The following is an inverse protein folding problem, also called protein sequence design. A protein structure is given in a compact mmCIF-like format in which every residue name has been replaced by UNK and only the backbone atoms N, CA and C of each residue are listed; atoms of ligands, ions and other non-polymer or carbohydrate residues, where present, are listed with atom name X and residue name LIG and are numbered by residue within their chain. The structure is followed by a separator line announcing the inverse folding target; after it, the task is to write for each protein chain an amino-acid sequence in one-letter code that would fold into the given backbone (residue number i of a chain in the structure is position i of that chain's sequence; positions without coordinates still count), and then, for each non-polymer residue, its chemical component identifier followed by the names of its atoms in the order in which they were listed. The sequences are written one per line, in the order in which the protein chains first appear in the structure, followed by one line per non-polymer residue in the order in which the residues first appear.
data_IF_696499710373
#
_entry.id   IF_696499710373
#
_cell.length_a   1.000
_cell.length_b   1.000
_cell.length_c   1.000
_cell.angle_alpha   90.00
_cell.angle_beta   90.00
_cell.angle_gamma   90.00
#
_symmetry.space_group_name_H-M   'P 1'
#
loop_
_entity.id
_entity.type
_entity.pdbx_description
1 polymer ?
#
# COMPACT_ATOMS: atom_id res chain seq x y z
N UNK A 1 13.92 1.85 0.19
CA UNK A 1 12.69 0.34 0.02
C UNK A 1 13.12 -0.03 1.32
N UNK A 2 12.24 0.23 2.35
CA UNK A 2 12.44 -1.00 3.77
C UNK A 2 11.54 -2.45 3.31
N UNK A 3 11.74 -3.50 3.38
CA UNK A 3 11.32 -4.23 3.05
C UNK A 3 10.83 -5.20 4.15
N UNK A 4 11.52 -5.11 5.29
CA UNK A 4 10.98 -5.99 6.35
C UNK A 4 9.48 -4.98 7.33
N UNK A 5 9.52 -3.59 6.54
CA UNK A 5 8.38 -2.55 7.04
C UNK A 5 7.27 -3.17 5.97
N UNK A 6 7.52 -3.47 4.70
CA UNK A 6 6.41 -3.66 3.85
C UNK A 6 6.30 -4.89 3.92
N UNK A 7 6.28 -5.97 4.62
CA UNK A 7 6.02 -7.38 5.45
C UNK A 7 4.61 -6.93 6.24
N UNK A 8 5.02 -6.53 7.13
CA UNK A 8 3.82 -5.65 8.40
C UNK A 8 2.82 -4.51 7.20
N UNK A 9 3.25 -3.91 6.71
CA UNK A 9 2.78 -2.81 5.90
C UNK A 9 1.65 -3.08 5.01
N UNK A 10 2.36 -4.03 4.05
CA UNK A 10 1.84 -4.76 3.07
C UNK A 10 -0.28 -4.85 3.20
N UNK A 11 -0.10 -5.53 4.19
CA UNK A 11 -1.20 -6.27 4.65
C UNK A 11 -2.22 -5.89 5.01
N UNK A 12 -1.66 -4.00 6.17
CA UNK A 12 -2.86 -3.47 6.63
C UNK A 12 -2.77 -2.42 5.57
N UNK A 13 -2.51 -1.92 4.50
CA UNK A 13 -2.92 -1.29 3.43
C UNK A 13 -3.42 -2.22 2.29
N UNK A 14 -3.29 -3.44 2.08
CA UNK A 14 -4.67 -4.19 1.33
C UNK A 14 -5.69 -4.17 2.10
N UNK A 15 -5.55 -4.55 3.34
CA UNK A 15 -7.09 -4.55 4.42
C UNK A 15 -7.63 -3.20 3.96
N UNK A 16 -6.67 -1.73 4.39
CA UNK A 16 -7.96 -0.47 4.11
C UNK A 16 -8.16 -0.38 2.86
N UNK A 17 -7.31 -0.76 1.51
CA UNK A 17 -7.92 -0.48 0.17
C UNK A 17 -9.24 -1.19 -0.09
N UNK A 18 -9.09 -2.58 0.48
CA UNK A 18 -10.49 -3.82 0.52
C UNK A 18 -11.42 -2.69 1.07
N UNK A 19 -11.24 -2.01 2.26
CA UNK A 19 -12.52 -1.37 2.90
C UNK A 19 -12.58 0.40 2.25
N UNK A 20 -12.06 0.63 1.80
CA UNK A 20 -12.10 1.83 0.68
C UNK A 20 -12.66 1.43 -0.63
N UNK A 21 -13.37 0.37 -1.09
CA UNK A 21 -13.91 -0.32 -2.20
C UNK A 21 -12.75 -0.22 -3.33
N UNK A 22 -11.53 -0.54 -3.05
CA UNK A 22 -10.19 -0.35 -3.87
C UNK A 22 -9.86 -1.77 -3.94
N UNK A 23 -10.74 -3.09 -4.08
CA UNK A 23 -10.53 -4.31 -3.73
C UNK A 23 -9.39 -4.51 -5.56
N UNK A 24 -9.54 -4.32 -6.37
CA UNK A 24 -8.45 -4.32 -7.68
C UNK A 24 -7.10 -4.19 -7.14
N UNK A 25 -6.86 -2.61 -6.32
CA UNK A 25 -5.59 -1.88 -5.58
C UNK A 25 -4.97 -3.38 -5.15
N UNK A 26 -5.83 -3.56 -3.58
CA UNK A 26 -5.34 -4.43 -2.84
C UNK A 26 -4.73 -5.45 -3.43
N UNK A 27 -5.46 -6.31 -4.74
CA UNK A 27 -5.03 -7.64 -4.89
C UNK A 27 -3.75 -7.40 -5.95
N UNK A 28 -3.38 -6.11 -6.47
CA UNK A 28 -2.60 -6.21 -7.39
C UNK A 28 -1.44 -5.85 -6.23
N UNK A 29 -1.53 -4.90 -5.19
CA UNK A 29 -0.41 -4.68 -4.25
C UNK A 29 -0.38 -6.01 -3.64
N UNK A 30 -1.12 -6.50 -3.22
CA UNK A 30 -0.64 -7.96 -2.84
C UNK A 30 -0.01 -9.21 -3.78
N UNK A 31 -0.32 -9.54 -5.36
CA UNK A 31 0.24 -9.98 -5.79
C UNK A 31 1.63 -9.34 -6.48
N UNK A 32 2.08 -7.98 -6.02
CA UNK A 32 3.54 -7.40 -6.82
C UNK A 32 4.05 -7.81 -5.56
N UNK A 33 3.62 -7.96 -4.15
CA UNK A 33 4.61 -8.24 -3.22
C UNK A 33 4.97 -9.54 -2.85
N UNK A 34 3.91 -10.41 -3.59
CA UNK A 34 4.70 -11.90 -3.39
C UNK A 34 5.69 -12.51 -4.64
N UNK A 35 4.87 -11.39 -5.74
CA UNK A 35 6.09 -11.66 -6.96
C UNK A 35 7.49 -10.83 -6.44
N UNK A 36 7.65 -9.87 -5.76
CA UNK A 36 8.79 -9.35 -5.07
C UNK A 36 9.82 -10.42 -4.07
N UNK A 37 8.88 -10.90 -3.29
CA UNK A 37 9.68 -11.88 -2.43
C UNK A 37 10.19 -12.97 -3.41
N UNK A 38 9.86 -13.28 -4.66
CA UNK A 38 10.12 -14.98 -5.81
C UNK A 38 11.23 -14.21 -6.49
N UNK A 39 10.78 -12.67 -7.18
CA UNK A 39 12.34 -12.25 -8.18
C UNK A 39 12.76 -11.15 -7.55
N UNK A 40 12.93 -10.53 -6.62
CA UNK A 40 13.58 -9.70 -5.46
C UNK A 40 12.90 -8.57 -6.59
N UNK A 41 12.26 -8.12 -7.32
CA UNK A 41 11.87 -6.24 -8.04
C UNK A 41 11.49 -5.47 -7.52
N UNK A 42 11.44 -4.69 -6.76
CA UNK A 42 10.71 -3.63 -6.18
C UNK A 42 9.31 -2.93 -6.84
N UNK A 43 9.94 -2.91 -8.25
CA UNK A 43 9.38 -1.87 -9.20
C UNK A 43 7.65 -2.06 -9.15
N UNK A 44 6.96 -3.06 -9.25
CA UNK A 44 5.61 -3.07 -9.31
C UNK A 44 4.89 -2.64 -7.67
N UNK A 45 6.07 -3.30 -6.92
CA UNK A 45 5.62 -3.20 -5.18
C UNK A 45 5.68 -1.36 -4.93
N UNK A 46 6.14 -1.09 -5.77
CA UNK A 46 6.80 1.33 -5.68
C UNK A 46 5.28 1.41 -6.33
N UNK A 47 5.15 0.88 -7.22
CA UNK A 47 4.10 1.62 -8.39
C UNK A 47 2.64 1.38 -7.90
N UNK A 48 2.58 0.04 -7.75
CA UNK A 48 1.24 -0.13 -6.64
C UNK A 48 1.30 0.82 -5.81
N UNK A 49 2.40 0.20 -4.83
CA UNK A 49 2.38 1.28 -3.40
C UNK A 49 2.11 2.84 -3.45
N UNK A 50 2.56 3.18 -4.61
CA UNK A 50 2.54 4.72 -4.82
C UNK A 50 0.87 5.19 -5.11
N UNK A 51 0.10 4.29 -5.86
CA UNK A 51 -0.82 4.39 -6.33
C UNK A 51 -2.20 3.96 -4.73
N UNK A 52 -1.63 3.05 -3.92
CA UNK A 52 -2.26 2.56 -3.12
C UNK A 52 -2.23 4.43 -2.35
N UNK A 53 -0.99 5.01 -2.12
CA UNK A 53 -0.93 6.44 -1.30
C UNK A 53 -1.69 7.41 -1.71
N UNK A 54 -1.95 7.94 -3.06
CA UNK A 54 -3.00 8.48 -4.04
C UNK A 54 -4.29 8.05 -3.34
N UNK A 55 -4.92 6.80 -3.28
CA UNK A 55 -5.99 6.23 -3.12
C UNK A 55 -5.99 6.70 -1.51
N UNK A 56 -4.88 6.55 -1.06
CA UNK A 56 -5.74 7.23 0.54
C UNK A 56 -5.53 8.81 0.99
N UNK A 57 -4.89 9.64 0.07
CA UNK A 57 -4.49 10.78 0.41
C UNK A 57 -6.34 11.23 -0.03
N UNK A 58 -6.55 10.54 -1.34
CA UNK A 58 -8.33 11.23 -2.03
C UNK A 58 -9.18 10.83 -0.91
N UNK A 59 -9.39 9.55 -0.14
CA UNK A 59 -9.95 8.75 0.43
C UNK A 59 -10.11 9.90 2.29
N UNK A 60 -8.73 10.30 3.26
CA UNK A 60 -8.21 11.48 3.51
C UNK A 60 -9.30 12.46 3.04
N UNK A 61 -8.67 13.51 1.78
CA UNK A 61 -9.88 14.45 1.49
C UNK A 61 -11.14 14.42 1.37
N UNK A 62 -11.68 13.07 1.23
CA UNK A 62 -13.16 12.84 1.02
C UNK A 62 -13.84 12.22 2.60
N UNK A 63 -12.62 12.12 3.80
CA UNK A 63 -13.36 11.41 5.10
C UNK A 63 -11.73 11.55 5.70
N UNK A 64 -11.46 12.23 5.92
CA UNK A 64 -9.68 12.91 7.21
C UNK A 64 -9.96 11.34 7.89
N UNK A 65 -10.81 10.67 8.34
CA UNK A 65 -10.81 9.51 9.67
C UNK A 65 -10.83 8.06 8.49
N UNK A 66 -11.37 8.42 6.98
CA UNK A 66 -11.02 6.96 6.56
C UNK A 66 -9.62 6.22 6.94
N UNK A 67 -8.31 7.26 6.68
CA UNK A 67 -6.97 6.29 6.78
C UNK A 67 -6.24 7.20 7.51
N UNK A 68 -5.19 6.28 8.45
CA UNK A 68 -4.76 6.80 9.45
C UNK A 68 -3.42 7.18 8.83
N UNK A 69 -3.09 8.63 9.28
CA UNK A 69 -1.99 9.46 9.12
C UNK A 69 -0.81 8.50 9.17
N UNK A 70 -0.48 7.39 10.26
CA UNK A 70 0.49 6.94 10.39
C UNK A 70 0.84 5.59 9.17
N UNK A 71 -0.47 5.36 8.48
CA UNK A 71 -0.24 4.13 7.37
C UNK A 71 -0.20 4.91 6.57
N UNK A 72 -0.29 6.04 5.93
CA UNK A 72 -0.03 6.90 4.98
C UNK A 72 2.11 6.75 4.85
N UNK A 73 2.01 7.49 6.23
CA UNK A 73 3.58 7.69 6.13
C UNK A 73 4.35 6.30 6.65
N UNK A 74 4.06 5.32 6.94
CA UNK A 74 4.78 4.00 7.08
C UNK A 74 4.83 3.68 5.60
N UNK A 75 4.09 3.19 4.49
CA UNK A 75 3.87 3.23 3.31
C UNK A 75 4.40 3.86 2.69
N UNK A 76 4.88 5.33 2.42
CA UNK A 76 5.81 6.29 2.35
C UNK A 76 7.14 5.50 2.52
N UNK A 77 7.26 5.75 3.32
CA UNK A 77 8.54 5.32 4.21
C UNK A 77 9.01 3.94 3.67
N UNK A 78 8.35 3.16 3.58
CA UNK A 78 8.49 1.79 2.93
C UNK A 78 8.83 1.80 1.65
N UNK A 79 8.55 2.35 0.79
CA UNK A 79 8.56 3.04 -0.66
C UNK A 79 9.71 3.30 -0.58
N UNK A 80 10.03 4.74 -0.04
CA UNK A 80 11.55 5.15 -0.21
C UNK A 80 12.51 3.99 0.74
#
# INVERSE_FOLDING_TARGET
MQVEKLEKTVPEVVQKLTKLKSDTLAAELSWCWVSFQNDQNPVGVIEKGQAALEVFKEAREKNSKAVSKKLVESLEKALN
#
